data_IF_022808972840
#
_entry.id   IF_022808972840
#
_cell.length_a   1.000
_cell.length_b   1.000
_cell.length_c   1.000
_cell.angle_alpha   90.00
_cell.angle_beta   90.00
_cell.angle_gamma   90.00
#
_symmetry.space_group_name_H-M   'P 1'
#
loop_
_entity.id
_entity.type
_entity.pdbx_description
1 polymer ?
#
# COMPACT_ATOMS: atom_id res chain seq x y z
N UNK A 1 11.56 9.14 -11.11
CA UNK A 1 10.88 8.72 -9.88
C UNK A 1 10.02 8.17 -10.96
N UNK A 2 9.76 6.83 -10.88
CA UNK A 2 8.74 5.86 -10.99
C UNK A 2 7.94 5.77 -9.90
N UNK A 3 6.60 6.21 -10.19
CA UNK A 3 5.24 6.66 -9.64
C UNK A 3 4.16 5.49 -9.65
N UNK A 4 4.81 4.51 -10.14
CA UNK A 4 3.99 3.47 -11.03
C UNK A 4 3.93 2.09 -10.25
N UNK A 5 4.87 1.56 -9.26
CA UNK A 5 4.98 0.18 -8.69
C UNK A 5 4.41 0.24 -7.67
N UNK A 6 4.03 1.11 -7.06
CA UNK A 6 3.71 0.66 -5.68
C UNK A 6 1.99 0.31 -5.84
N UNK A 7 0.95 0.57 -7.09
CA UNK A 7 -0.40 0.10 -7.12
C UNK A 7 -0.68 -0.43 -8.23
N UNK A 8 -0.78 -1.44 -8.18
CA UNK A 8 -1.10 -2.85 -9.41
C UNK A 8 -2.60 -2.95 -9.50
N UNK A 9 -2.90 -2.89 -10.51
CA UNK A 9 -4.27 -3.13 -11.18
C UNK A 9 -4.69 -4.53 -10.73
N UNK A 10 -5.51 -4.68 -10.47
CA UNK A 10 -6.08 -6.03 -10.32
C UNK A 10 -7.16 -6.56 -11.67
N UNK A 11 -7.69 -7.88 -11.81
CA UNK A 11 -8.08 -7.76 -12.97
C UNK A 11 -9.36 -8.49 -11.97
N UNK A 12 -10.82 -7.03 -12.19
CA UNK A 12 -11.92 -7.47 -11.74
C UNK A 12 -12.55 -6.37 -12.17
N UNK A 13 -14.49 -6.97 -11.87
CA UNK A 13 -14.90 -6.11 -13.00
C UNK A 13 -15.25 -4.75 -12.41
N UNK A 14 -14.30 -4.07 -11.32
CA UNK A 14 -14.31 -2.81 -10.74
C UNK A 14 -13.40 -2.47 -10.76
N UNK A 15 -12.93 -0.88 -10.36
CA UNK A 15 -11.28 -0.39 -10.23
C UNK A 15 -11.20 -1.01 -8.68
N UNK A 16 -10.17 -1.51 -8.42
CA UNK A 16 -9.75 -2.48 -7.45
C UNK A 16 -7.84 -2.65 -7.56
N UNK A 17 -7.01 -1.92 -6.67
CA UNK A 17 -5.88 -1.71 -6.40
C UNK A 17 -5.08 -2.69 -5.55
N UNK A 18 -4.33 -3.63 -5.81
CA UNK A 18 -3.19 -3.98 -4.91
C UNK A 18 -2.20 -2.81 -4.42
N UNK A 19 -1.90 -2.78 -3.40
CA UNK A 19 -0.66 -1.88 -2.98
C UNK A 19 0.23 -2.22 -2.29
N UNK A 20 1.39 -2.66 -3.09
CA UNK A 20 2.74 -3.09 -2.53
C UNK A 20 3.45 -2.32 -1.28
N UNK A 21 2.90 -3.03 -0.07
CA UNK A 21 3.28 -2.57 1.05
C UNK A 21 4.72 -3.49 1.27
N UNK A 22 4.86 -4.58 1.02
CA UNK A 22 6.07 -5.78 0.60
C UNK A 22 7.29 -4.61 0.78
N UNK A 23 7.41 -4.23 -0.34
CA UNK A 23 8.62 -3.78 -1.18
C UNK A 23 8.31 -2.05 -1.08
N UNK A 24 7.66 -1.66 -0.13
CA UNK A 24 7.70 0.14 0.18
C UNK A 24 8.51 0.19 1.21
N UNK A 25 9.79 1.55 0.84
CA UNK A 25 10.52 1.86 1.42
C UNK A 25 9.37 2.85 2.89
N UNK A 26 9.85 3.39 4.13
CA UNK A 26 9.19 4.40 4.57
C UNK A 26 8.82 5.68 3.92
N UNK A 27 9.55 6.22 2.79
CA UNK A 27 9.34 7.14 1.84
C UNK A 27 7.92 6.60 1.18
N UNK A 28 7.77 5.42 0.85
CA UNK A 28 6.79 4.90 0.06
C UNK A 28 5.56 4.93 1.01
N UNK A 29 5.80 4.58 2.22
CA UNK A 29 4.83 4.31 3.20
C UNK A 29 3.83 5.54 3.26
N UNK A 30 4.48 6.49 3.89
CA UNK A 30 4.22 7.74 3.83
C UNK A 30 3.42 8.84 2.32
N UNK A 31 3.78 8.09 1.46
CA UNK A 31 3.54 8.62 0.20
C UNK A 31 1.98 7.44 -0.37
N UNK A 32 1.86 6.40 0.05
CA UNK A 32 0.65 5.46 -0.33
C UNK A 32 -0.31 6.37 0.84
N UNK A 33 0.31 6.60 2.14
CA UNK A 33 -1.01 6.96 3.27
C UNK A 33 -1.38 8.55 3.01
N UNK A 34 -0.38 9.53 2.08
CA UNK A 34 -0.94 10.80 1.12
C UNK A 34 -1.73 10.72 -0.01
N UNK A 35 -1.42 9.54 -0.98
CA UNK A 35 -2.27 8.94 -2.01
C UNK A 35 -3.48 8.98 -1.92
N UNK A 36 -3.46 8.19 -0.76
CA UNK A 36 -4.98 7.53 -0.30
C UNK A 36 -5.67 8.31 0.32
N UNK A 37 -5.25 9.37 0.93
CA UNK A 37 -6.10 9.78 1.93
C UNK A 37 -6.36 9.21 3.16
N UNK A 38 -5.20 8.80 3.91
CA UNK A 38 -5.60 7.65 4.87
C UNK A 38 -5.68 8.16 6.42
N UNK A 39 -4.79 9.48 6.17
CA UNK A 39 -4.03 10.54 7.32
C UNK A 39 -3.41 9.45 8.31
N UNK A 40 -2.66 8.65 8.10
CA UNK A 40 -1.81 7.29 9.01
C UNK A 40 -0.70 8.23 8.96
N UNK A 41 -0.18 7.96 10.53
CA UNK A 41 1.28 8.23 10.79
C UNK A 41 2.02 6.97 10.04
N UNK A 42 4.13 6.89 9.96
CA UNK A 42 4.49 6.23 9.30
C UNK A 42 4.60 5.17 10.49
N UNK A 43 4.73 4.95 11.72
CA UNK A 43 4.31 3.92 12.77
C UNK A 43 3.55 2.96 12.39
N UNK A 44 2.01 3.60 12.26
CA UNK A 44 0.51 3.01 11.38
C UNK A 44 0.89 2.10 10.53
N UNK A 45 1.26 3.07 9.35
CA UNK A 45 1.75 2.40 7.99
C UNK A 45 2.73 1.48 8.01
N UNK A 46 3.71 1.20 8.72
CA UNK A 46 4.86 0.09 9.61
C UNK A 46 4.45 -0.78 10.26
N UNK A 47 3.27 -0.72 11.23
CA UNK A 47 2.52 -2.25 11.66
C UNK A 47 1.46 -2.51 10.70
N UNK A 48 0.46 -1.88 9.76
CA UNK A 48 -0.17 -2.85 9.10
C UNK A 48 0.59 -2.94 7.47
N UNK A 49 2.20 -2.70 7.45
CA UNK A 49 3.21 -3.56 6.38
C UNK A 49 3.29 -4.74 6.78
N UNK A 50 3.56 -4.76 8.54
CA UNK A 50 3.69 -6.05 9.26
C UNK A 50 2.52 -7.14 9.15
N UNK A 51 1.49 -6.23 9.03
CA UNK A 51 0.19 -7.18 9.48
C UNK A 51 0.14 -7.93 7.90
N UNK A 52 0.45 -7.02 6.75
CA UNK A 52 0.08 -7.62 5.59
C UNK A 52 1.06 -9.16 5.28
N UNK A 53 2.33 -8.54 5.54
CA UNK A 53 3.33 -9.62 5.64
C UNK A 53 3.33 -10.68 6.24
N UNK A 54 2.88 -10.59 7.55
CA UNK A 54 2.32 -11.96 8.44
C UNK A 54 1.83 -12.59 7.80
N UNK A 55 0.32 -11.87 6.69
CA UNK A 55 -1.02 -12.69 6.18
C UNK A 55 -0.23 -13.00 4.90
N UNK A 56 1.00 -12.94 4.36
CA UNK A 56 1.51 -13.36 2.92
C UNK A 56 0.60 -12.69 1.59
N UNK A 57 -0.02 -11.39 1.86
CA UNK A 57 -0.39 -10.90 0.70
C UNK A 57 -0.49 -9.50 1.15
N UNK A 58 -0.56 -8.70 0.15
CA UNK A 58 -0.70 -7.03 0.08
C UNK A 58 -2.35 -6.42 0.37
N UNK A 59 -2.56 -5.79 0.57
CA UNK A 59 -3.74 -4.83 1.05
C UNK A 59 -4.34 -4.83 -0.35
N UNK A 60 -5.76 -4.45 -0.77
CA UNK A 60 -6.42 -3.85 -1.63
C UNK A 60 -6.42 -2.02 -1.50
N UNK A 61 -7.09 -1.09 -2.21
CA UNK A 61 -7.11 0.39 -2.02
C UNK A 61 -8.62 0.33 -0.92
N UNK A 62 -9.68 -0.66 -1.02
CA UNK A 62 -10.05 -1.08 -0.07
C UNK A 62 -10.29 -1.55 1.10
#
# INVERSE_FOLDING_TARGET
>A
MEKNRLFRKRDAPFELYEVDLQHASDKDLLHISETMGLALSLQEMQRIKEYFKKKRRNPTDV
#
